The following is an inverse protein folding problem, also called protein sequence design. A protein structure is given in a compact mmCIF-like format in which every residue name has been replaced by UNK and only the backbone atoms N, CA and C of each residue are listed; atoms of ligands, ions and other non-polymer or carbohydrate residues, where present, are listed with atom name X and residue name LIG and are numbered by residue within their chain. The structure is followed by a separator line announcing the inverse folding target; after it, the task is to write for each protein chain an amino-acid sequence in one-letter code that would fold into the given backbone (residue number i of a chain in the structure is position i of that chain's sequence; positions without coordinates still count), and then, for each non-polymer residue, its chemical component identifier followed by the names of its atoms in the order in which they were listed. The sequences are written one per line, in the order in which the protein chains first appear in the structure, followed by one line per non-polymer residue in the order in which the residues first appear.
data_IF_324222153847
#
_entry.id   IF_324222153847
#
_cell.length_a   1.000
_cell.length_b   1.000
_cell.length_c   1.000
_cell.angle_alpha   90.00
_cell.angle_beta   90.00
_cell.angle_gamma   90.00
#
_symmetry.space_group_name_H-M   'P 1'
#
loop_
_entity.id
_entity.type
_entity.pdbx_description
1 polymer ?
#
# COMPACT_ATOMS: atom_id res chain seq x y z
N UNK A 1 -1.19 -14.91 2.73
CA UNK A 1 0.33 -14.22 2.29
C UNK A 1 0.25 -12.36 2.32
N UNK A 2 0.99 -12.08 2.73
CA UNK A 2 1.41 -10.57 2.76
C UNK A 2 2.79 -9.90 2.30
N UNK A 3 2.71 -9.18 1.25
CA UNK A 3 3.74 -8.79 0.68
C UNK A 3 4.06 -7.41 1.16
N UNK A 4 5.45 -6.55 1.88
CA UNK A 4 5.53 -5.35 2.52
C UNK A 4 6.26 -4.49 1.24
N UNK A 5 5.74 -4.02 0.74
CA UNK A 5 6.57 -3.26 -0.10
C UNK A 5 6.42 -1.16 -0.42
N UNK A 6 7.23 -0.51 -1.25
CA UNK A 6 6.48 0.81 -1.15
C UNK A 6 6.91 1.16 -2.84
N UNK A 7 6.42 1.67 -3.36
CA UNK A 7 7.14 2.51 -4.41
C UNK A 7 8.29 3.36 -4.28
N UNK A 8 8.85 3.51 -5.57
CA UNK A 8 10.31 4.20 -5.61
C UNK A 8 10.38 5.58 -6.18
N UNK A 9 11.18 5.77 -6.15
CA UNK A 9 11.57 6.86 -6.76
C UNK A 9 13.34 6.19 -7.48
N UNK A 10 13.23 5.93 -8.96
CA UNK A 10 14.25 5.68 -9.68
C UNK A 10 14.25 6.90 -10.89
N UNK A 11 15.18 6.72 -11.19
CA UNK A 11 15.53 7.66 -12.81
C UNK A 11 15.02 9.05 -12.76
N UNK A 12 14.77 9.89 -11.58
CA UNK A 12 14.17 11.24 -11.54
C UNK A 12 13.05 10.38 -11.71
N UNK A 13 12.31 9.38 -11.61
CA UNK A 13 10.51 9.30 -12.32
C UNK A 13 10.17 8.50 -11.19
N UNK A 14 8.89 8.93 -10.54
CA UNK A 14 8.06 7.82 -9.56
C UNK A 14 7.43 6.58 -10.53
N UNK A 15 8.03 5.43 -9.36
CA UNK A 15 7.53 4.14 -9.95
C UNK A 15 6.56 3.48 -8.95
N UNK A 16 5.22 3.59 -9.41
CA UNK A 16 4.46 2.85 -8.69
C UNK A 16 4.68 1.33 -8.52
N UNK A 17 5.78 0.47 -7.64
CA UNK A 17 5.95 -0.24 -7.52
C UNK A 17 4.91 -1.58 -6.82
N UNK A 18 4.43 -0.82 -5.81
CA UNK A 18 3.69 -1.39 -4.96
C UNK A 18 2.17 -1.73 -6.28
N UNK A 19 2.13 -1.33 -6.44
CA UNK A 19 0.44 -1.05 -7.59
C UNK A 19 0.84 -2.38 -8.92
N UNK A 20 2.57 -2.01 -9.30
CA UNK A 20 2.69 -3.31 -10.13
C UNK A 20 2.58 -4.68 -9.33
N UNK A 21 3.15 -5.03 -8.47
CA UNK A 21 3.22 -6.04 -8.23
C UNK A 21 1.61 -6.67 -7.43
N UNK A 22 1.18 -5.19 -6.97
CA UNK A 22 -0.43 -5.95 -6.67
C UNK A 22 -1.10 -6.67 -8.03
N UNK A 23 -1.12 -5.58 -9.15
CA UNK A 23 -1.24 -6.19 -10.61
C UNK A 23 -1.14 -7.34 -10.59
N UNK A 24 0.37 -7.75 -10.86
CA UNK A 24 0.56 -9.38 -11.06
C UNK A 24 0.21 -9.91 -10.22
N UNK A 25 0.22 -10.06 -8.63
CA UNK A 25 -0.12 -11.04 -7.67
C UNK A 25 -1.94 -11.65 -8.20
N UNK A 26 -2.33 -10.31 -8.46
CA UNK A 26 -3.96 -10.46 -8.80
C UNK A 26 -3.79 -11.07 -9.99
N UNK A 27 -3.72 -10.46 -11.18
CA UNK A 27 -4.12 -10.98 -13.01
C UNK A 27 -3.39 -12.13 -13.21
N UNK A 28 -1.69 -11.85 -12.93
CA UNK A 28 -0.83 -12.72 -13.34
C UNK A 28 -0.48 -14.25 -13.05
N UNK A 29 -0.86 -14.04 -11.37
CA UNK A 29 -0.76 -15.44 -10.78
C UNK A 29 -2.43 -15.83 -10.15
N UNK A 30 -3.01 -15.21 -9.82
CA UNK A 30 -4.42 -15.67 -10.08
C UNK A 30 -4.62 -15.59 -8.11
N UNK A 31 -4.08 -14.68 -7.45
CA UNK A 31 -4.40 -14.63 -6.12
C UNK A 31 -5.54 -13.70 -5.80
N UNK A 32 -6.33 -13.80 -4.83
CA UNK A 32 -7.60 -13.24 -4.34
C UNK A 32 -6.86 -12.01 -3.72
N UNK A 33 -7.50 -10.50 -3.98
CA UNK A 33 -7.20 -9.77 -3.00
C UNK A 33 -7.91 -9.86 -1.96
N UNK A 34 -7.64 -9.53 -0.68
CA UNK A 34 -7.83 -9.40 0.75
C UNK A 34 -8.10 -8.02 1.17
N UNK A 35 -6.75 -7.12 1.12
CA UNK A 35 -6.78 -5.81 1.35
C UNK A 35 -5.66 -5.22 1.29
N UNK A 36 -5.34 -3.95 1.39
CA UNK A 36 -3.95 -3.05 0.85
C UNK A 36 -4.16 -2.46 1.98
N UNK A 37 -3.27 -2.06 2.82
CA UNK A 37 -3.03 -1.98 4.40
C UNK A 37 -2.16 -0.54 4.16
N UNK A 38 -2.14 0.16 4.50
CA UNK A 38 -1.04 1.43 4.36
C UNK A 38 -0.21 1.60 5.93
N UNK A 39 1.29 0.85 5.52
CA UNK A 39 1.67 0.74 7.22
C UNK A 39 2.52 2.26 7.28
N UNK A 40 2.74 3.21 8.01
CA UNK A 40 2.97 4.29 8.71
C UNK A 40 4.32 4.02 9.12
N UNK A 41 5.63 4.60 8.28
CA UNK A 41 7.08 4.57 8.71
C UNK A 41 7.49 5.62 9.87
N UNK A 42 7.55 5.07 11.28
CA UNK A 42 7.55 6.69 11.75
C UNK A 42 8.87 6.81 11.93
N UNK A 43 10.26 5.96 11.88
CA UNK A 43 11.60 6.00 12.00
C UNK A 43 12.20 6.42 10.93
N UNK A 44 11.93 7.44 9.68
CA UNK A 44 12.47 7.67 8.48
C UNK A 44 13.35 8.75 8.87
N UNK A 45 14.53 9.15 7.94
CA UNK A 45 15.45 10.26 7.74
C UNK A 45 14.78 11.35 7.64
N UNK A 46 13.76 11.22 6.33
CA UNK A 46 12.36 12.01 5.64
C UNK A 46 11.91 12.87 6.75
N UNK A 47 11.46 12.25 8.12
CA UNK A 47 10.72 12.33 9.22
C UNK A 47 11.31 13.62 10.13
N UNK A 48 12.14 14.67 9.79
CA UNK A 48 12.60 15.95 10.59
C UNK A 48 11.77 17.26 10.23
N UNK A 49 11.84 17.99 10.90
CA UNK A 49 11.42 19.59 10.84
C UNK A 49 11.60 20.55 9.34
N UNK A 50 13.08 19.46 9.42
CA UNK A 50 13.97 20.76 8.29
C UNK A 50 12.86 19.99 6.80
N UNK A 51 12.67 18.50 6.68
CA UNK A 51 12.05 18.15 5.57
C UNK A 51 10.32 18.35 5.63
N UNK A 52 9.64 18.87 6.87
CA UNK A 52 8.49 19.29 7.04
C UNK A 52 8.34 20.50 6.32
N UNK A 53 9.00 21.29 6.86
CA UNK A 53 9.42 22.90 6.25
C UNK A 53 9.58 22.82 4.72
N UNK A 54 10.71 21.88 3.96
CA UNK A 54 11.00 21.86 2.65
C UNK A 54 9.88 21.31 1.99
N UNK A 55 8.96 20.30 2.37
CA UNK A 55 7.70 20.18 1.95
C UNK A 55 6.63 21.20 1.81
N UNK A 56 6.57 21.81 2.47
CA UNK A 56 5.56 23.08 2.90
C UNK A 56 6.15 24.53 1.63
N UNK A 57 7.37 24.51 1.72
CA UNK A 57 8.05 25.77 1.02
C UNK A 57 7.96 25.13 -0.48
N UNK A 58 7.97 23.88 -0.75
CA UNK A 58 8.68 23.67 -2.47
C UNK A 58 7.04 22.47 -2.70
N UNK A 59 6.09 22.42 -1.95
CA UNK A 59 4.68 22.02 -2.23
C UNK A 59 5.03 20.73 -2.47
N UNK A 60 5.61 19.75 -1.86
CA UNK A 60 5.80 18.38 -1.96
C UNK A 60 5.43 17.34 -0.50
N UNK A 61 4.87 16.20 -0.51
CA UNK A 61 4.64 15.47 0.62
C UNK A 61 5.64 14.44 1.06
N UNK A 62 5.70 14.61 1.93
CA UNK A 62 6.90 13.34 2.48
C UNK A 62 6.79 12.17 2.40
N UNK A 63 7.15 11.09 1.84
CA UNK A 63 7.14 9.93 2.04
C UNK A 63 7.52 8.99 2.98
N UNK A 64 5.96 8.90 3.43
CA UNK A 64 6.04 8.31 5.01
C UNK A 64 5.46 6.69 5.02
N UNK A 65 4.74 6.00 4.23
CA UNK A 65 4.36 4.77 4.30
C UNK A 65 4.70 3.78 3.39
N UNK A 66 4.17 2.26 3.51
CA UNK A 66 4.66 1.45 2.44
C UNK A 66 3.32 0.83 2.81
N UNK A 67 2.65 -0.15 1.72
CA UNK A 67 1.62 -1.04 1.29
C UNK A 67 1.90 -2.35 1.95
N UNK A 68 0.81 -3.16 3.03
CA UNK A 68 1.35 -4.16 3.43
C UNK A 68 0.26 -4.63 2.33
N UNK A 69 0.04 -5.51 1.38
CA UNK A 69 -1.06 -6.31 0.24
C UNK A 69 -1.21 -7.61 0.70
N UNK A 70 -2.37 -8.22 1.46
CA UNK A 70 -2.81 -8.95 1.44
C UNK A 70 -3.30 -9.86 0.38
N UNK A 71 -2.94 -11.31 0.18
CA UNK A 71 -3.59 -11.61 -0.55
C UNK A 71 -3.61 -13.57 0.07
N UNK A 72 -4.98 -14.07 -0.87
CA UNK A 72 -5.03 -15.66 -0.60
C UNK A 72 -4.70 -16.06 -1.94
N UNK A 73 -4.21 -17.24 -1.11
CA UNK A 73 -4.09 -18.27 -2.80
C UNK A 73 -5.50 -18.74 -3.07
N UNK A 74 -6.19 -19.04 -4.42
CA UNK A 74 -7.01 -19.72 -4.76
C UNK A 74 -7.16 -21.18 -4.03
N UNK A 75 -8.11 -21.48 -2.75
CA UNK A 75 -8.35 -22.89 -2.76
C UNK A 75 -9.39 -23.40 -3.69
N UNK A 76 -9.49 -22.96 -4.99
CA UNK A 76 -10.38 -23.66 -5.68
C UNK A 76 -12.24 -23.43 -5.49
N UNK A 77 -12.10 -23.11 -3.99
CA UNK A 77 -13.26 -22.27 -3.29
C UNK A 77 -13.52 -21.24 -3.48
N UNK A 78 -14.20 -20.35 -4.95
CA UNK A 78 -14.81 -19.16 -4.91
C UNK A 78 -15.77 -18.48 -3.79
N UNK A 79 -14.63 -17.70 -2.92
CA UNK A 79 -15.22 -17.15 -1.84
C UNK A 79 -15.96 -16.55 -2.21
N UNK A 80 -17.61 -16.45 -1.54
CA UNK A 80 -18.64 -15.72 -1.75
C UNK A 80 -18.63 -14.58 -0.69
N UNK A 81 -18.72 -13.19 -1.40
CA UNK A 81 -18.05 -11.96 -1.31
C UNK A 81 -19.57 -12.14 0.12
N UNK A 82 -19.01 -11.37 0.96
CA UNK A 82 -20.05 -11.38 2.14
C UNK A 82 -20.67 -10.32 1.72
N UNK A 83 -22.45 -10.42 1.62
CA UNK A 83 -23.21 -9.64 0.72
C UNK A 83 -23.36 -8.35 1.60
N UNK A 84 -23.19 -8.09 2.86
CA UNK A 84 -23.55 -7.35 3.49
C UNK A 84 -22.30 -6.83 4.65
N UNK A 85 -21.88 -5.91 4.38
CA UNK A 85 -20.67 -5.22 5.12
C UNK A 85 -21.20 -4.68 6.11
N UNK A 86 -21.63 -5.31 7.75
CA UNK A 86 -21.93 -4.22 8.95
C UNK A 86 -20.79 -3.17 9.37
N UNK A 87 -20.64 -2.17 9.10
CA UNK A 87 -20.16 -0.62 9.09
C UNK A 87 -20.13 -0.75 10.76
N UNK A 88 -19.16 -1.18 11.42
CA UNK A 88 -19.00 -0.62 13.14
C UNK A 88 -18.62 0.72 12.76
N UNK A 89 -19.79 1.60 13.10
CA UNK A 89 -19.25 3.33 13.34
C UNK A 89 -18.29 3.37 14.56
N UNK A 90 -17.14 3.98 14.45
CA UNK A 90 -16.35 4.24 15.27
C UNK A 90 -17.21 5.22 16.19
N UNK A 91 -17.06 5.25 17.28
CA UNK A 91 -17.44 6.78 18.34
C UNK A 91 -16.34 7.24 18.49
#
# INVERSE_FOLDING_TARGET
MGWLIGDQWVKRKFTPVGFRIYQMLVENVGFEPIDIICVARRNQSSNTRIWHYRAQKFNFFLRGFKYLILVRKPDGKKMERPSKIEWKKYK
#
